data_IF_254109675294
#
_entry.id   IF_254109675294
#
_cell.length_a   1.000
_cell.length_b   1.000
_cell.length_c   1.000
_cell.angle_alpha   90.00
_cell.angle_beta   90.00
_cell.angle_gamma   90.00
#
_symmetry.space_group_name_H-M   'P 1'
#
loop_
_entity.id
_entity.type
_entity.pdbx_description
1 polymer ?
#
# COMPACT_ATOMS: atom_id res chain seq x y z
N UNK A 1 0.55 18.57 -5.66
CA UNK A 1 -0.35 17.87 -6.48
C UNK A 1 0.16 17.23 -7.34
N UNK A 2 1.25 16.26 -7.56
CA UNK A 2 1.98 15.64 -8.58
C UNK A 2 1.63 13.97 -8.19
N UNK A 3 1.88 13.96 -7.19
CA UNK A 3 2.17 12.37 -6.36
C UNK A 3 0.83 11.43 -7.27
N UNK A 4 0.28 12.03 -8.25
CA UNK A 4 -0.56 10.76 -8.21
C UNK A 4 -0.63 10.36 -9.33
N UNK A 5 -0.09 10.26 -10.52
CA UNK A 5 0.16 9.80 -11.78
C UNK A 5 1.18 8.65 -11.90
N UNK A 6 1.90 8.75 -11.42
CA UNK A 6 3.12 8.04 -11.24
C UNK A 6 3.05 6.55 -10.60
N UNK A 7 2.27 6.95 -9.64
CA UNK A 7 2.12 6.00 -8.56
C UNK A 7 1.24 4.59 -8.93
N UNK A 8 -0.28 4.90 -9.68
CA UNK A 8 -0.98 4.14 -10.20
C UNK A 8 -0.42 3.27 -11.62
N UNK A 9 0.14 3.51 -12.42
CA UNK A 9 0.60 2.71 -13.25
C UNK A 9 1.59 2.00 -12.53
N UNK A 10 2.86 2.26 -11.72
CA UNK A 10 3.77 1.03 -11.13
C UNK A 10 2.46 0.54 -10.21
N UNK A 11 1.67 1.16 -9.37
CA UNK A 11 0.74 -0.26 -8.51
C UNK A 11 0.27 -1.09 -10.06
N UNK A 12 -0.61 -0.77 -10.64
CA UNK A 12 -0.98 -1.23 -11.85
C UNK A 12 -0.39 -2.65 -12.11
N UNK A 13 1.10 -2.14 -12.56
CA UNK A 13 1.67 -3.34 -13.00
C UNK A 13 2.21 -3.87 -11.85
N UNK A 14 2.90 -3.97 -10.90
CA UNK A 14 2.67 -4.79 -9.86
C UNK A 14 1.80 -5.62 -9.61
N UNK A 15 0.05 -5.15 -9.07
CA UNK A 15 -0.69 -5.70 -9.27
C UNK A 15 -0.91 -7.11 -10.28
N UNK A 16 -0.98 -7.25 -11.33
CA UNK A 16 -0.61 -7.64 -13.02
C UNK A 16 0.03 -9.05 -12.72
N UNK A 17 1.14 -8.27 -12.42
CA UNK A 17 2.51 -9.12 -12.02
C UNK A 17 2.45 -10.47 -10.72
N UNK A 18 2.09 -9.55 -9.63
CA UNK A 18 1.63 -10.21 -7.91
C UNK A 18 0.89 -11.48 -8.60
N UNK A 19 1.12 -12.86 -8.01
CA UNK A 19 0.75 -13.94 -7.66
C UNK A 19 -0.24 -14.13 -6.66
N UNK A 20 0.17 -13.62 -5.78
CA UNK A 20 -0.47 -13.17 -4.55
C UNK A 20 -2.18 -12.53 -4.68
N UNK A 21 -3.10 -12.36 -3.78
CA UNK A 21 -4.03 -11.69 -3.57
C UNK A 21 -3.86 -10.47 -3.29
N UNK A 22 -3.22 -10.27 -2.52
CA UNK A 22 -2.51 -8.98 -2.16
C UNK A 22 -1.32 -8.38 -1.91
N UNK A 23 -0.87 -7.27 -2.86
CA UNK A 23 0.50 -6.51 -2.73
C UNK A 23 0.63 -5.53 -1.59
N UNK A 24 2.02 -5.56 -0.88
CA UNK A 24 2.11 -4.75 -0.16
C UNK A 24 2.96 -3.32 -0.63
N UNK A 25 2.65 -2.07 -0.88
CA UNK A 25 3.49 -0.87 -1.42
C UNK A 25 4.24 -0.06 -0.36
N UNK A 26 5.26 -0.15 -0.48
CA UNK A 26 5.77 0.91 0.24
C UNK A 26 6.36 1.98 -0.58
N UNK A 27 6.76 3.08 -0.53
CA UNK A 27 7.84 4.03 -1.49
C UNK A 27 8.98 3.94 -1.13
N UNK A 28 9.95 4.25 -1.71
CA UNK A 28 11.26 3.96 -1.57
C UNK A 28 12.46 4.82 -0.97
N UNK A 29 11.25 5.67 -0.37
CA UNK A 29 12.06 7.02 0.77
C UNK A 29 11.29 6.73 2.49
N UNK A 30 11.36 5.61 2.32
CA UNK A 30 10.32 5.36 3.36
C UNK A 30 11.09 4.31 4.16
N UNK A 31 12.79 4.37 4.61
CA UNK A 31 13.41 3.22 5.18
C UNK A 31 13.09 2.95 6.62
N UNK A 32 12.56 3.64 7.25
CA UNK A 32 11.67 3.17 8.89
C UNK A 32 10.55 2.23 8.59
N UNK A 33 9.93 1.52 7.86
CA UNK A 33 9.52 0.27 8.37
C UNK A 33 9.09 0.15 9.42
N UNK A 34 7.84 0.77 10.00
CA UNK A 34 7.17 0.12 11.30
C UNK A 34 7.08 -1.07 11.08
N UNK A 35 6.87 -2.68 11.34
CA UNK A 35 6.89 -3.78 11.04
C UNK A 35 5.72 -3.99 12.22
N UNK A 36 4.91 -3.58 13.12
CA UNK A 36 3.82 -3.39 13.80
C UNK A 36 2.82 -2.52 13.28
N UNK A 37 3.10 -2.06 12.12
CA UNK A 37 1.85 -1.39 11.64
C UNK A 37 1.65 -2.46 10.30
N UNK A 38 2.49 -2.60 9.86
CA UNK A 38 2.63 -3.55 8.68
C UNK A 38 1.93 -4.87 9.02
N UNK A 39 1.93 -5.41 10.20
CA UNK A 39 1.31 -6.56 11.17
C UNK A 39 -0.17 -6.44 11.07
N UNK A 40 -0.23 -5.56 11.89
CA UNK A 40 -1.41 -4.64 12.02
C UNK A 40 -2.56 -4.32 10.87
N UNK A 41 -1.72 -3.97 9.75
CA UNK A 41 -2.62 -3.96 8.50
C UNK A 41 -2.87 -4.87 8.09
N UNK A 42 -1.63 -6.36 8.24
CA UNK A 42 -2.13 -7.53 7.51
C UNK A 42 -3.15 -8.23 8.14
N UNK A 43 -2.88 -8.07 9.49
CA UNK A 43 -4.28 -8.95 10.35
C UNK A 43 -5.13 -7.90 10.15
N UNK A 44 -5.76 -6.84 9.84
CA UNK A 44 -6.81 -6.61 9.26
C UNK A 44 -7.16 -6.29 7.95
N UNK A 45 -6.29 -7.52 6.77
CA UNK A 45 -7.09 -7.83 5.64
C UNK A 45 -8.16 -8.95 5.83
N UNK A 46 -9.14 -8.62 4.96
CA UNK A 46 -10.03 -9.76 5.27
C UNK A 46 -10.64 -9.96 3.30
N UNK A 47 -11.02 -9.02 3.59
CA UNK A 47 -12.01 -9.08 2.06
C UNK A 47 -11.94 -7.47 1.32
N UNK A 48 -11.09 -7.28 1.88
CA UNK A 48 -10.95 -5.46 1.01
C UNK A 48 -10.23 -5.07 0.34
N UNK A 49 -10.69 -4.15 -0.75
CA UNK A 49 -9.84 -3.94 -2.02
C UNK A 49 -8.49 -2.81 -1.60
N UNK A 50 -8.53 -2.43 -0.77
CA UNK A 50 -7.18 -1.84 -0.40
C UNK A 50 -7.33 -1.18 1.30
N UNK A 51 -6.11 -1.14 1.90
CA UNK A 51 -6.04 -0.87 3.48
C UNK A 51 -4.77 0.42 3.10
N UNK A 52 -5.56 1.93 3.08
CA UNK A 52 -4.46 2.96 3.68
C UNK A 52 -4.44 3.44 4.97
N UNK A 53 -3.43 3.70 5.44
CA UNK A 53 -3.36 4.11 6.88
C UNK A 53 -3.48 5.70 6.20
N UNK A 54 -4.05 6.41 7.80
CA UNK A 54 -4.01 7.83 7.97
C UNK A 54 -3.48 8.39 8.80
N UNK A 55 -2.36 9.11 8.37
CA UNK A 55 -1.23 9.55 9.46
C UNK A 55 -1.37 11.12 8.94
N UNK A 56 -1.21 11.88 10.26
CA UNK A 56 -1.29 12.97 10.42
C UNK A 56 -2.12 13.81 9.28
N UNK A 57 -3.34 13.46 9.83
CA UNK A 57 -4.59 14.31 8.11
C UNK A 57 -4.57 14.37 7.29
N UNK A 58 -3.58 13.04 6.71
CA UNK A 58 -3.34 12.64 5.26
C UNK A 58 -3.45 10.69 5.01
N UNK A 59 -3.79 10.40 4.06
CA UNK A 59 -4.29 9.21 3.63
C UNK A 59 -2.14 8.87 2.92
N UNK A 60 -1.53 7.85 3.76
CA UNK A 60 -0.52 7.26 3.21
C UNK A 60 -0.84 5.98 1.61
N UNK A 61 -1.09 6.46 0.32
CA UNK A 61 -1.23 5.63 -0.47
C UNK A 61 0.27 4.88 -0.73
N UNK A 62 1.17 5.54 -0.48
CA UNK A 62 2.36 4.60 -0.82
C UNK A 62 3.01 3.69 0.43
N UNK A 63 2.22 3.39 1.40
CA UNK A 63 2.49 2.48 2.76
C UNK A 63 1.04 1.85 2.90
N UNK A 64 0.69 1.35 1.53
CA UNK A 64 -0.92 0.34 1.58
C UNK A 64 -0.48 -0.41 1.34
N UNK A 65 -1.73 -1.75 1.77
CA UNK A 65 -1.75 -2.88 0.86
C UNK A 65 -3.19 -2.64 0.02
N UNK A 66 -3.05 -3.35 -1.24
CA UNK A 66 -3.98 -3.52 -2.34
C UNK A 66 -4.68 -4.60 -2.74
N UNK A 67 -5.37 -5.64 -2.58
CA UNK A 67 -6.01 -6.58 -3.41
C UNK A 67 -5.91 -6.36 -5.05
N UNK A 68 -6.05 -7.77 -5.51
CA UNK A 68 -6.10 -8.06 -6.68
C UNK A 68 -7.95 -8.04 -7.40
#
# INVERSE_FOLDING_TARGET
>A
MIYSRVTAVVLYSGLIESKTDHIFVIACDMPFINTKLSEYMVDLLQDEDVIIPFVDGHYQPLYAIYGK
#
